data_IF_512632641664
#
_entry.id   IF_512632641664
#
_cell.length_a   1.000
_cell.length_b   1.000
_cell.length_c   1.000
_cell.angle_alpha   90.00
_cell.angle_beta   90.00
_cell.angle_gamma   90.00
#
_symmetry.space_group_name_H-M   'P 1'
#
loop_
_entity.id
_entity.type
_entity.pdbx_description
1 polymer ?
#
# COMPACT_ATOMS: atom_id res chain seq x y z
N UNK A 1 20.23 36.26 2.14
CA UNK A 1 20.15 34.27 2.10
C UNK A 1 20.76 34.21 2.70
N UNK A 2 19.65 33.42 3.48
CA UNK A 2 20.11 32.27 4.01
C UNK A 2 19.35 30.96 3.49
N UNK A 3 20.59 30.12 2.79
CA UNK A 3 20.47 28.50 2.28
C UNK A 3 20.31 27.58 3.48
N UNK A 4 20.02 27.01 2.89
CA UNK A 4 20.08 25.29 3.63
C UNK A 4 19.60 24.72 4.38
N UNK A 5 18.29 24.31 4.99
CA UNK A 5 18.26 23.36 5.50
C UNK A 5 16.64 22.66 5.57
N UNK A 6 15.94 22.62 4.36
CA UNK A 6 14.63 21.95 4.13
C UNK A 6 15.04 20.19 3.89
N UNK A 7 15.19 20.02 5.56
CA UNK A 7 15.48 18.24 5.53
C UNK A 7 14.33 17.43 4.69
N UNK A 8 14.23 17.31 3.65
CA UNK A 8 13.72 16.50 2.68
C UNK A 8 14.27 14.60 3.11
N UNK A 9 13.78 14.38 4.21
CA UNK A 9 14.68 12.94 4.93
C UNK A 9 13.19 12.34 5.47
N UNK A 10 12.63 11.50 4.51
CA UNK A 10 11.58 10.48 5.42
C UNK A 10 10.93 9.86 4.48
N UNK A 11 10.25 10.77 3.16
CA UNK A 11 9.64 10.26 2.16
C UNK A 11 10.06 8.79 1.88
N UNK A 12 9.84 7.87 1.79
CA UNK A 12 9.96 6.17 0.81
C UNK A 12 9.23 6.83 -0.33
N UNK A 13 9.96 6.09 -1.23
CA UNK A 13 9.37 5.99 -2.77
C UNK A 13 7.83 5.12 -2.20
N UNK A 14 6.55 5.35 -3.20
CA UNK A 14 5.39 5.07 -2.71
C UNK A 14 5.14 3.43 -3.22
N UNK A 15 6.24 2.65 -3.80
CA UNK A 15 6.62 1.25 -4.20
C UNK A 15 7.32 0.64 -2.20
N UNK A 16 7.78 1.29 -1.85
CA UNK A 16 8.68 0.91 -0.41
C UNK A 16 7.63 1.26 0.81
N UNK A 17 6.76 2.38 0.46
CA UNK A 17 6.00 2.47 1.33
C UNK A 17 4.43 1.85 1.49
N UNK A 18 4.50 1.22 0.19
CA UNK A 18 3.24 0.31 -0.01
C UNK A 18 3.09 -1.09 0.53
N UNK A 19 4.74 -1.60 -0.20
CA UNK A 19 5.15 -3.14 0.20
C UNK A 19 5.46 -3.09 1.56
N UNK A 20 5.61 -2.61 2.55
CA UNK A 20 6.10 -2.19 3.81
C UNK A 20 5.45 -1.53 5.02
N UNK A 21 3.96 -0.54 4.29
CA UNK A 21 3.04 -0.09 4.87
C UNK A 21 3.81 0.80 5.87
N UNK A 22 5.10 1.76 5.45
CA UNK A 22 5.52 3.04 5.76
C UNK A 22 4.59 3.84 5.74
N UNK A 23 4.71 4.92 7.01
CA UNK A 23 4.22 6.15 6.78
C UNK A 23 5.19 7.16 5.66
N UNK A 24 4.63 7.79 4.91
CA UNK A 24 4.68 8.43 4.09
C UNK A 24 5.80 9.57 3.93
N UNK A 25 5.18 10.30 5.24
CA UNK A 25 6.12 11.42 6.06
C UNK A 25 7.45 11.42 6.51
N UNK A 26 7.71 10.13 7.47
CA UNK A 26 8.71 9.67 8.27
C UNK A 26 9.36 8.26 7.59
N UNK A 27 8.66 7.65 7.35
CA UNK A 27 8.63 6.14 6.56
C UNK A 27 9.31 4.87 7.72
N UNK A 28 8.60 5.51 8.97
CA UNK A 28 8.46 4.53 10.01
C UNK A 28 7.07 3.30 9.90
N UNK A 29 7.44 1.90 10.05
CA UNK A 29 6.95 0.87 9.79
C UNK A 29 4.72 1.28 10.71
N UNK A 30 4.36 2.33 10.80
CA UNK A 30 2.92 2.74 11.73
C UNK A 30 1.65 2.69 10.59
N UNK A 31 1.60 2.35 9.20
CA UNK A 31 0.80 2.88 8.82
C UNK A 31 -0.59 2.21 8.97
N UNK A 32 -0.55 0.27 9.61
CA UNK A 32 -1.44 -0.18 9.49
C UNK A 32 -1.39 -0.83 11.32
N UNK A 33 -2.92 -0.88 11.58
CA UNK A 33 -2.90 -1.16 13.16
C UNK A 33 -3.68 -2.39 13.13
N UNK A 34 -3.70 -3.31 11.72
CA UNK A 34 -4.80 -4.61 11.68
C UNK A 34 -4.12 -4.93 10.41
N UNK A 35 -5.10 -6.54 10.20
CA UNK A 35 -4.50 -6.93 8.68
C UNK A 35 -4.37 -5.98 7.48
N UNK A 36 -5.36 -4.96 7.91
CA UNK A 36 -6.08 -4.56 6.13
C UNK A 36 -6.75 -2.96 6.76
N UNK A 37 -6.15 -2.69 7.90
CA UNK A 37 -7.01 -1.36 8.69
C UNK A 37 -5.65 -0.61 8.69
N UNK A 38 -5.79 1.00 8.64
CA UNK A 38 -5.07 1.72 8.94
C UNK A 38 -5.27 1.90 10.27
N UNK A 39 -3.80 2.81 10.48
CA UNK A 39 -4.08 3.48 12.00
C UNK A 39 -4.77 4.72 11.76
N UNK A 40 -4.92 5.02 13.06
CA UNK A 40 -5.23 6.55 13.00
C UNK A 40 -4.27 7.42 12.88
N UNK A 41 -3.78 7.04 13.53
CA UNK A 41 -1.92 8.48 13.37
C UNK A 41 -1.17 7.53 13.55
N UNK A 42 0.17 8.23 12.40
CA UNK A 42 1.61 8.07 12.94
C UNK A 42 1.64 7.85 14.49
N UNK A 43 2.64 6.94 14.72
CA UNK A 43 3.35 6.66 16.30
C UNK A 43 4.87 7.06 16.17
N UNK A 44 5.06 7.65 15.15
CA UNK A 44 6.25 8.32 14.87
C UNK A 44 6.47 9.93 14.76
N UNK A 45 5.24 10.35 13.48
CA UNK A 45 5.51 11.65 13.22
C UNK A 45 4.41 12.15 13.41
N UNK A 46 3.48 11.45 13.64
CA UNK A 46 1.87 11.53 14.62
C UNK A 46 1.18 12.46 13.17
N UNK A 47 1.22 12.31 11.99
CA UNK A 47 0.43 12.13 10.92
C UNK A 47 -0.89 11.72 11.00
N UNK A 48 -1.79 12.53 10.88
CA UNK A 48 -3.19 11.73 11.31
C UNK A 48 -3.44 11.26 9.20
N UNK A 49 -3.84 9.78 9.90
CA UNK A 49 -4.20 9.00 8.58
C UNK A 49 -5.78 9.18 7.80
N UNK A 50 -6.51 9.31 8.83
CA UNK A 50 -7.84 9.50 8.93
C UNK A 50 -8.72 10.93 7.90
N UNK A 51 -7.52 11.83 7.60
CA UNK A 51 -7.25 12.85 6.63
C UNK A 51 -7.31 12.29 5.16
N UNK A 52 -6.66 11.18 4.86
CA UNK A 52 -6.66 10.07 3.60
C UNK A 52 -8.15 9.32 3.52
N UNK A 53 -9.21 9.44 2.53
CA UNK A 53 -9.98 8.65 2.57
C UNK A 53 -9.71 7.62 1.23
N UNK A 54 -8.88 7.35 1.24
CA UNK A 54 -8.48 6.50 0.28
C UNK A 54 -9.74 5.17 0.44
N UNK A 55 -10.10 4.83 -0.51
CA UNK A 55 -11.25 3.90 -0.77
C UNK A 55 -10.73 2.19 -1.14
N UNK A 56 -12.08 1.49 -1.12
CA UNK A 56 -10.85 0.01 -1.44
C UNK A 56 -11.42 -0.50 -3.22
N UNK A 57 -10.92 0.84 -4.07
CA UNK A 57 -10.91 1.13 -5.50
C UNK A 57 -10.10 -0.29 -6.22
N UNK A 58 -8.78 -0.71 -5.45
CA UNK A 58 -8.07 -1.50 -5.84
C UNK A 58 -8.64 -2.94 -5.68
N UNK A 59 -9.51 -3.04 -4.96
CA UNK A 59 -9.97 -4.75 -3.82
C UNK A 59 -10.20 -5.11 -4.97
N UNK A 60 -11.25 -5.40 -6.23
CA UNK A 60 -11.85 -5.85 -6.91
C UNK A 60 -10.79 -6.53 -7.89
N UNK A 61 -10.28 -5.41 -8.36
CA UNK A 61 -9.05 -5.71 -9.70
C UNK A 61 -8.02 -6.53 -9.18
N UNK A 62 -7.74 -6.53 -7.68
CA UNK A 62 -6.32 -7.04 -6.89
C UNK A 62 -7.06 -8.70 -7.18
N UNK A 63 -7.80 -8.84 -6.06
CA UNK A 63 -8.79 -10.21 -6.31
C UNK A 63 -8.91 -10.69 -7.42
N UNK A 64 -9.50 -10.16 -8.59
CA UNK A 64 -8.86 -11.22 -9.72
C UNK A 64 -8.09 -11.54 -10.27
N UNK A 65 -6.98 -10.66 -10.18
CA UNK A 65 -5.69 -10.71 -10.90
C UNK A 65 -5.23 -11.57 -10.01
N UNK A 66 -5.41 -11.76 -8.38
CA UNK A 66 -4.62 -13.10 -7.67
C UNK A 66 -5.33 -14.15 -7.61
N UNK A 67 -6.81 -14.00 -8.07
CA UNK A 67 -7.45 -15.22 -7.83
C UNK A 67 -7.31 -15.81 -9.50
N UNK A 68 -7.13 -15.40 -10.79
CA UNK A 68 -6.85 -15.81 -11.92
C UNK A 68 -5.28 -16.43 -11.75
N UNK A 69 -4.02 -15.89 -11.13
CA UNK A 69 -3.00 -16.29 -11.05
C UNK A 69 -3.05 -17.54 -10.65
N UNK A 70 -3.97 -17.89 -9.11
CA UNK A 70 -3.65 -19.04 -8.14
C UNK A 70 -4.78 -19.86 -8.73
N UNK A 71 -5.30 -20.03 -9.77
CA UNK A 71 -6.40 -20.56 -10.37
C UNK A 71 -5.25 -21.59 -11.59
N UNK A 72 -4.56 -20.63 -12.22
CA UNK A 72 -3.49 -20.80 -13.40
C UNK A 72 -2.64 -21.83 -12.61
N UNK A 73 -1.87 -21.33 -11.45
CA UNK A 73 -0.82 -22.30 -10.86
C UNK A 73 -1.40 -23.63 -10.28
N UNK A 74 -2.69 -23.55 -9.11
CA UNK A 74 -3.51 -24.82 -9.27
C UNK A 74 -3.52 -25.79 -10.69
N UNK A 75 -3.94 -25.32 -11.66
CA UNK A 75 -4.09 -26.28 -12.70
C UNK A 75 -2.81 -26.88 -12.73
N UNK A 76 -1.77 -25.98 -13.36
CA UNK A 76 -0.56 -26.64 -13.52
C UNK A 76 0.46 -27.39 -12.59
N UNK A 77 0.03 -27.13 -10.91
CA UNK A 77 0.77 -28.36 -10.04
C UNK A 77 -0.26 -29.39 -10.27
N UNK A 78 -1.32 -29.08 -10.65
CA UNK A 78 -2.64 -30.71 -10.41
C UNK A 78 -2.02 -31.30 -12.17
N UNK A 79 -1.51 -30.70 -13.29
CA UNK A 79 -1.30 -31.72 -14.35
C UNK A 79 0.13 -32.12 -14.21
N UNK A 80 1.07 -31.43 -12.87
CA UNK A 80 2.80 -31.93 -13.22
C UNK A 80 2.72 -33.10 -11.91
N UNK A 81 2.12 -32.64 -10.66
CA UNK A 81 1.88 -33.40 -9.68
C UNK A 81 0.78 -34.66 -9.14
N UNK A 82 -0.14 -34.54 -9.30
CA UNK A 82 -1.48 -35.21 -9.53
C UNK A 82 -1.50 -34.98 -7.98
N UNK A 83 -1.41 -34.09 -7.27
CA UNK A 83 -1.71 -34.07 -5.40
C UNK A 83 -3.16 -34.38 -4.98
N UNK A 84 -3.50 -35.22 -4.24
CA UNK A 84 -4.94 -35.57 -3.65
C UNK A 84 -5.28 -34.21 -3.13
N UNK A 85 -6.53 -34.15 -3.31
CA UNK A 85 -7.41 -33.04 -3.49
C UNK A 85 -7.16 -32.17 -1.74
N UNK A 86 -6.83 -32.86 -0.64
CA UNK A 86 -6.72 -32.50 0.86
C UNK A 86 -5.78 -31.39 0.71
N UNK A 87 -4.55 -31.81 -0.23
CA UNK A 87 -3.00 -31.02 -0.48
C UNK A 87 -3.46 -29.48 -0.93
N UNK A 88 -4.61 -29.44 -2.00
CA UNK A 88 -4.65 -28.51 -2.55
C UNK A 88 -5.64 -27.44 -1.94
N UNK A 89 -6.63 -27.95 -0.78
CA UNK A 89 -7.34 -27.14 0.11
C UNK A 89 -6.10 -26.77 1.06
N UNK A 90 -5.13 -27.48 1.78
CA UNK A 90 -4.31 -26.78 2.05
C UNK A 90 -3.54 -26.38 1.99
N UNK A 91 -2.60 -26.38 0.93
CA UNK A 91 -1.90 -24.96 0.29
C UNK A 91 -2.32 -23.81 -0.42
N UNK A 92 -3.91 -24.16 -1.02
CA UNK A 92 -4.09 -22.75 -1.94
C UNK A 92 -4.95 -21.98 -1.10
N UNK A 93 -5.90 -22.54 0.19
CA UNK A 93 -6.04 -21.55 0.90
C UNK A 93 -5.56 -20.79 1.69
N UNK A 94 -4.52 -20.81 2.70
CA UNK A 94 -3.63 -20.32 3.18
C UNK A 94 -2.96 -18.86 2.10
N UNK A 95 -2.50 -19.49 1.15
CA UNK A 95 -2.21 -18.79 0.12
C UNK A 95 -3.17 -17.86 -0.58
N UNK A 96 -3.68 -17.97 -0.37
CA UNK A 96 -4.88 -16.89 -1.27
C UNK A 96 -5.54 -16.36 -0.41
N UNK A 97 -5.52 -16.77 1.05
CA UNK A 97 -5.90 -15.37 2.00
C UNK A 97 -4.59 -14.40 2.12
N UNK A 98 -3.32 -15.06 2.37
CA UNK A 98 -2.08 -14.42 2.15
C UNK A 98 -2.32 -13.57 1.20
N UNK A 99 -2.11 -13.97 -0.24
CA UNK A 99 -1.79 -12.75 -1.07
C UNK A 99 -3.00 -11.71 -0.67
N UNK A 100 -4.18 -12.22 -0.58
CA UNK A 100 -5.51 -11.01 -0.96
C UNK A 100 -5.22 -9.94 0.12
N UNK A 101 -5.16 -10.28 1.45
CA UNK A 101 -4.51 -9.35 1.99
C UNK A 101 -3.42 -8.60 2.49
N UNK A 102 -2.32 -9.71 1.46
CA UNK A 102 -0.74 -8.45 1.48
C UNK A 102 -1.26 -7.68 0.46
N UNK A 103 -2.35 -8.26 -0.72
CA UNK A 103 -2.31 -7.32 -2.10
C UNK A 103 -3.30 -6.32 -1.44
N UNK A 104 -4.49 -6.68 -0.82
CA UNK A 104 -4.78 -5.15 -0.30
C UNK A 104 -4.12 -4.60 0.62
N UNK A 105 -3.41 -4.94 1.47
CA UNK A 105 -2.70 -4.17 2.30
C UNK A 105 -1.64 -2.99 1.39
N UNK A 106 -1.14 -3.52 0.41
CA UNK A 106 -0.31 -2.52 -0.67
C UNK A 106 -1.06 -1.60 -1.58
N UNK A 107 -2.12 -2.06 -1.95
CA UNK A 107 -2.86 -1.21 -3.05
C UNK A 107 -3.06 -0.30 -2.53
N UNK A 108 -3.97 -0.38 -1.01
CA UNK A 108 -4.42 0.88 0.03
C UNK A 108 -3.09 1.78 0.23
N UNK A 109 -1.97 1.15 0.99
CA UNK A 109 -0.97 1.88 0.77
C UNK A 109 -0.15 2.55 0.04
N UNK A 110 -0.27 1.63 -1.03
CA UNK A 110 0.07 2.75 -2.41
C UNK A 110 -1.11 4.09 -2.59
N UNK A 111 -1.99 3.69 -2.57
CA UNK A 111 -3.07 4.95 -2.82
C UNK A 111 -2.72 6.41 -1.82
N UNK A 112 -2.46 5.73 -0.22
CA UNK A 112 -2.29 6.61 0.58
C UNK A 112 -1.67 7.65 0.34
N UNK A 113 -0.18 6.86 0.01
CA UNK A 113 0.98 7.49 -0.53
C UNK A 113 1.24 8.09 -1.69
N UNK A 114 0.20 8.09 -2.44
CA UNK A 114 0.16 8.91 -3.90
C UNK A 114 -0.66 10.01 -3.71
N UNK A 115 -1.46 9.95 -2.61
CA UNK A 115 -2.70 10.71 -2.51
C UNK A 115 -1.91 11.95 -1.39
N UNK A 116 -0.81 11.65 -0.69
CA UNK A 116 -0.12 12.26 0.07
C UNK A 116 1.22 13.12 -1.01
N UNK A 117 1.70 12.40 -1.82
CA UNK A 117 2.61 13.24 -2.58
C UNK A 117 1.82 13.91 -3.36
N UNK A 118 0.61 13.97 -4.16
CA UNK A 118 -0.69 15.05 -4.71
C UNK A 118 -0.85 16.12 -3.77
N UNK A 119 -1.33 15.95 -2.85
CA UNK A 119 -1.32 17.27 -1.52
C UNK A 119 -0.52 17.88 -1.75
N UNK A 120 1.12 17.39 -1.35
CA UNK A 120 2.48 17.94 -1.42
C UNK A 120 2.71 18.66 -2.17
N UNK A 121 2.38 17.99 -3.54
CA UNK A 121 2.40 18.54 -5.07
C UNK A 121 1.78 20.43 -5.62
N UNK A 122 0.43 19.95 -5.22
CA UNK A 122 -0.43 20.99 -4.82
C UNK A 122 -0.41 22.22 -3.97
N UNK A 123 0.09 22.28 -2.76
CA UNK A 123 0.85 22.90 -2.04
C UNK A 123 1.62 23.98 -2.83
N UNK A 124 2.51 23.20 -2.97
CA UNK A 124 3.78 24.12 -3.75
C UNK A 124 3.87 25.28 -4.80
N UNK A 125 2.24 24.46 -5.62
CA UNK A 125 1.87 25.65 -6.69
C UNK A 125 1.12 26.42 -5.69
N UNK A 126 0.36 26.30 -4.95
CA UNK A 126 -0.08 27.78 -4.69
C UNK A 126 0.79 29.27 -4.39
N UNK A 127 1.36 28.81 -3.75
CA UNK A 127 2.56 29.27 -2.83
C UNK A 127 3.25 30.33 -4.38
N UNK A 128 3.56 29.19 -5.55
CA UNK A 128 4.37 30.09 -6.06
C UNK A 128 3.24 30.93 -7.02
N UNK A 129 1.33 30.80 -7.14
CA UNK A 129 1.10 31.88 -7.55
C UNK A 129 0.77 33.09 -7.07
N UNK A 130 0.59 33.04 -5.61
CA UNK A 130 1.34 34.31 -4.70
C UNK A 130 2.49 35.21 -4.49
N UNK A 131 3.21 34.54 -5.08
CA UNK A 131 4.88 35.33 -5.58
C UNK A 131 4.27 35.96 -6.63
N UNK A 132 3.94 35.66 -7.31
CA UNK A 132 3.84 36.33 -9.07
C UNK A 132 2.99 37.30 -9.37
N UNK A 133 2.20 37.80 -8.02
CA UNK A 133 1.09 38.77 -7.87
C UNK A 133 1.35 40.29 -7.25
#
# INVERSE_FOLDING_TARGET
MPDSEQHQKGQPPVWRAALFGLCPECGAPTLFDGPTKFAPRCRACGLDYSTYNVGDGPAAFLTMIIGALIVAAAIAVDFAFEPPLWVHVLLWVPITAAAVVYGLRVGKAALLASEHQRKAAEGRLVDRHDDDA
#
